data_IF_514262169616
#
_entry.id   IF_514262169616
#
_cell.length_a   1.000
_cell.length_b   1.000
_cell.length_c   1.000
_cell.angle_alpha   90.00
_cell.angle_beta   90.00
_cell.angle_gamma   90.00
#
_symmetry.space_group_name_H-M   'P 1'
#
loop_
_entity.id
_entity.type
_entity.pdbx_description
1 polymer ?
#
# COMPACT_ATOMS: atom_id res chain seq x y z
N UNK A 1 -31.32 -21.94 -2.81
CA UNK A 1 -30.56 -20.84 -3.05
C UNK A 1 -31.91 -19.94 -3.14
N UNK A 2 -32.08 -19.30 -2.28
CA UNK A 2 -32.76 -18.08 -2.09
C UNK A 2 -33.15 -17.52 -3.42
N UNK A 3 -35.04 -17.19 -3.58
CA UNK A 3 -35.29 -16.74 -4.48
C UNK A 3 -34.79 -14.85 -4.88
N UNK A 4 -34.22 -14.61 -3.94
CA UNK A 4 -33.79 -12.37 -3.96
C UNK A 4 -32.36 -13.04 -4.64
N UNK A 5 -31.16 -14.28 -4.65
CA UNK A 5 -30.10 -14.21 -4.99
C UNK A 5 -30.32 -14.81 -6.33
N UNK A 6 -31.36 -15.59 -7.15
CA UNK A 6 -31.55 -15.09 -8.63
C UNK A 6 -31.82 -14.01 -9.03
N UNK A 7 -33.01 -13.43 -8.42
CA UNK A 7 -33.33 -11.75 -9.06
C UNK A 7 -31.92 -11.04 -9.30
N UNK A 8 -31.58 -11.27 -8.08
CA UNK A 8 -30.38 -9.84 -8.02
C UNK A 8 -29.37 -10.31 -10.04
N UNK A 9 -28.84 -11.68 -9.20
CA UNK A 9 -28.10 -11.82 -10.79
C UNK A 9 -29.03 -11.44 -11.90
N UNK A 10 -30.13 -12.23 -12.41
CA UNK A 10 -30.79 -11.43 -13.27
C UNK A 10 -31.07 -10.16 -13.86
N UNK A 11 -31.15 -9.57 -12.61
CA UNK A 11 -30.68 -7.85 -12.29
C UNK A 11 -29.65 -7.30 -13.33
N UNK A 12 -28.39 -8.05 -12.62
CA UNK A 12 -26.79 -7.07 -12.74
C UNK A 12 -26.76 -8.13 -14.34
N UNK A 13 -27.14 -9.33 -14.73
CA UNK A 13 -27.23 -9.86 -16.12
C UNK A 13 -27.48 -8.56 -17.63
N UNK A 14 -28.59 -8.06 -16.91
CA UNK A 14 -30.04 -6.99 -17.60
C UNK A 14 -28.82 -5.52 -17.99
N UNK A 15 -28.16 -5.01 -17.02
CA UNK A 15 -27.98 -3.57 -16.98
C UNK A 15 -26.58 -3.71 -16.60
N UNK A 16 -25.87 -3.12 -17.74
CA UNK A 16 -24.37 -3.30 -17.87
C UNK A 16 -23.53 -1.74 -17.25
N UNK A 17 -24.68 -0.66 -16.41
CA UNK A 17 -24.37 0.49 -15.37
C UNK A 17 -24.39 -0.37 -13.76
N UNK A 18 -24.91 -1.29 -13.93
CA UNK A 18 -25.16 -2.78 -12.66
C UNK A 18 -23.96 -3.40 -12.79
N UNK A 19 -23.96 -3.80 -13.14
CA UNK A 19 -22.39 -4.18 -13.60
C UNK A 19 -21.36 -4.37 -13.37
N UNK A 20 -21.24 -2.69 -13.44
CA UNK A 20 -20.15 -1.98 -13.55
C UNK A 20 -19.86 -1.59 -12.24
N UNK A 21 -21.07 -0.89 -11.74
CA UNK A 21 -20.87 -0.64 -9.85
C UNK A 21 -21.11 -1.92 -9.01
N UNK A 22 -21.45 -2.78 -9.37
CA UNK A 22 -21.17 -3.68 -8.60
C UNK A 22 -19.70 -4.77 -8.72
N UNK A 23 -18.91 -4.90 -9.84
CA UNK A 23 -17.41 -4.80 -9.79
C UNK A 23 -16.86 -3.62 -8.97
N UNK A 24 -17.08 -2.52 -9.08
CA UNK A 24 -16.30 -1.34 -8.45
C UNK A 24 -16.81 -1.83 -7.11
N UNK A 25 -17.80 -2.07 -6.27
CA UNK A 25 -17.93 -2.53 -5.38
C UNK A 25 -17.33 -3.80 -4.97
N UNK A 26 -17.24 -4.81 -5.57
CA UNK A 26 -16.11 -6.02 -4.88
C UNK A 26 -14.83 -5.88 -4.53
N UNK A 27 -14.31 -4.94 -5.88
CA UNK A 27 -13.22 -4.67 -5.88
C UNK A 27 -12.17 -3.76 -4.34
N UNK A 28 -13.68 -2.66 -4.21
CA UNK A 28 -13.58 -1.72 -2.88
C UNK A 28 -13.40 -2.60 -1.67
N UNK A 29 -14.52 -3.36 -1.55
CA UNK A 29 -15.03 -4.49 -0.49
C UNK A 29 -13.72 -5.62 -0.32
N UNK A 30 -12.99 -6.03 -1.77
CA UNK A 30 -11.85 -7.08 -1.36
C UNK A 30 -10.77 -5.96 -0.70
N UNK A 31 -10.20 -5.01 -1.25
CA UNK A 31 -9.42 -4.06 -0.87
C UNK A 31 -9.39 -3.88 0.21
N UNK A 32 -10.49 -2.94 1.11
CA UNK A 32 -10.91 -2.92 2.50
C UNK A 32 -10.77 -4.48 3.33
N UNK A 33 -10.90 -5.34 2.92
CA UNK A 33 -10.95 -6.86 3.36
C UNK A 33 -9.36 -7.08 3.79
N UNK A 34 -8.64 -7.28 2.52
CA UNK A 34 -7.29 -7.29 2.76
C UNK A 34 -6.42 -6.59 3.68
N UNK A 35 -6.89 -5.44 3.75
CA UNK A 35 -6.28 -3.46 4.13
C UNK A 35 -6.63 -4.26 5.48
N UNK A 36 -7.81 -4.60 6.18
CA UNK A 36 -8.17 -5.11 7.68
C UNK A 36 -7.53 -6.28 7.82
N UNK A 37 -7.05 -7.19 7.20
CA UNK A 37 -6.41 -8.47 7.42
C UNK A 37 -5.39 -8.22 7.25
N UNK A 38 -4.46 -7.61 6.71
CA UNK A 38 -2.90 -7.14 6.27
C UNK A 38 -2.89 -6.59 8.13
N UNK A 39 -3.72 -5.75 8.49
CA UNK A 39 -3.51 -4.55 9.48
C UNK A 39 -3.28 -6.19 10.85
N UNK A 40 -4.41 -7.06 11.47
CA UNK A 40 -4.96 -7.84 12.02
C UNK A 40 -3.77 -8.86 12.08
N UNK A 41 -3.04 -9.55 10.86
CA UNK A 41 -1.98 -10.36 11.03
C UNK A 41 -0.67 -9.77 11.35
N UNK A 42 -0.25 -8.44 11.31
CA UNK A 42 0.87 -7.55 11.79
C UNK A 42 1.00 -7.22 12.86
N UNK A 43 -0.66 -7.06 13.42
CA UNK A 43 -1.11 -6.62 14.91
C UNK A 43 -0.50 -4.91 14.99
N UNK A 44 -0.98 -4.48 14.11
CA UNK A 44 -0.59 -2.71 13.95
C UNK A 44 -1.45 -2.28 13.31
N UNK A 45 -1.72 -1.11 13.73
CA UNK A 45 -2.60 0.03 12.78
C UNK A 45 -1.99 0.65 11.50
N UNK A 46 -0.98 0.45 11.18
CA UNK A 46 0.31 0.81 9.89
C UNK A 46 1.19 0.27 9.54
N UNK A 47 1.18 -1.04 8.84
CA UNK A 47 1.50 -2.37 8.56
C UNK A 47 2.36 -1.85 7.68
N UNK A 48 2.07 -0.63 6.83
CA UNK A 48 3.27 -0.24 5.98
C UNK A 48 2.93 1.16 6.13
N UNK A 49 4.70 1.86 5.56
CA UNK A 49 4.94 3.19 6.22
C UNK A 49 6.17 3.32 5.17
N UNK A 50 6.27 4.64 4.82
CA UNK A 50 6.89 5.76 3.74
C UNK A 50 7.81 6.47 4.83
N UNK A 51 9.24 5.74 4.22
CA UNK A 51 10.51 6.82 5.06
C UNK A 51 10.33 8.27 4.72
N UNK A 52 10.31 9.07 5.20
CA UNK A 52 10.23 10.47 4.94
C UNK A 52 11.51 11.52 5.23
N UNK A 53 12.13 11.11 5.94
CA UNK A 53 13.29 11.79 6.51
C UNK A 53 14.67 10.90 6.33
N UNK A 54 15.66 11.21 6.42
CA UNK A 54 17.10 10.78 6.20
C UNK A 54 17.46 10.68 7.52
N UNK A 55 16.58 10.52 9.15
CA UNK A 55 17.06 10.25 10.10
C UNK A 55 17.96 8.85 10.35
N UNK A 56 17.34 8.35 9.54
CA UNK A 56 18.34 6.44 9.73
C UNK A 56 19.44 6.41 8.90
N UNK A 57 20.10 7.76 7.71
CA UNK A 57 21.38 7.23 7.38
C UNK A 57 22.31 7.78 8.00
N UNK A 58 23.47 7.34 7.89
CA UNK A 58 24.65 7.65 8.10
C UNK A 58 25.31 8.22 7.83
N UNK A 59 26.07 9.54 7.72
CA UNK A 59 27.28 10.45 6.74
C UNK A 59 28.47 9.62 7.29
N UNK A 60 28.92 9.32 6.32
CA UNK A 60 30.37 8.42 5.99
C UNK A 60 31.15 10.07 5.76
N UNK A 61 32.08 9.88 6.55
CA UNK A 61 33.24 11.18 6.15
C UNK A 61 34.29 11.18 5.03
N UNK A 62 34.50 10.21 4.55
CA UNK A 62 35.04 9.60 3.52
C UNK A 62 35.10 8.66 2.85
N UNK A 63 34.64 8.39 1.38
CA UNK A 63 34.41 9.36 0.49
C UNK A 63 32.63 9.91 1.42
N UNK A 64 32.67 11.45 0.81
CA UNK A 64 31.14 11.73 1.82
C UNK A 64 29.96 10.57 0.72
N UNK A 65 29.98 9.68 1.22
CA UNK A 65 29.08 8.54 1.30
C UNK A 65 27.86 8.21 2.50
N UNK A 66 26.52 9.08 2.02
CA UNK A 66 25.30 8.31 3.16
C UNK A 66 25.15 7.00 2.87
N UNK A 67 25.28 6.22 3.96
CA UNK A 67 25.19 4.47 4.31
C UNK A 67 23.44 4.82 4.94
N UNK A 68 22.41 4.74 4.21
CA UNK A 68 21.06 4.51 5.19
C UNK A 68 20.58 3.19 5.36
N UNK A 69 20.51 2.73 6.79
CA UNK A 69 19.60 1.79 6.80
C UNK A 69 18.54 1.70 6.34
N UNK A 70 18.15 3.51 6.47
CA UNK A 70 16.44 3.15 5.76
C UNK A 70 16.84 4.44 5.22
N UNK A 71 16.43 4.67 4.26
CA UNK A 71 16.68 5.24 2.85
C UNK A 71 15.13 6.46 2.76
N UNK A 72 15.19 7.64 2.49
CA UNK A 72 14.15 8.78 1.96
C UNK A 72 13.46 7.70 0.80
N UNK A 73 11.95 7.67 0.67
CA UNK A 73 11.39 6.69 -0.24
C UNK A 73 11.58 4.81 -0.04
N UNK A 74 12.02 5.13 1.02
CA UNK A 74 12.08 3.51 1.62
C UNK A 74 10.72 2.99 2.31
N UNK A 75 9.86 2.09 1.17
CA UNK A 75 8.69 1.18 1.92
C UNK A 75 8.86 0.16 3.05
N UNK A 76 8.67 0.63 3.70
CA UNK A 76 8.94 -0.24 5.52
C UNK A 76 7.22 -1.10 5.53
N UNK A 77 7.64 -2.28 5.88
CA UNK A 77 6.85 -3.13 7.07
C UNK A 77 7.02 -3.09 8.44
N UNK A 78 6.37 -2.91 9.02
CA UNK A 78 6.25 -3.21 10.41
C UNK A 78 5.12 -4.12 11.44
N UNK A 79 5.63 -4.44 12.58
CA UNK A 79 4.78 -5.56 13.16
C UNK A 79 4.89 -5.11 14.12
N UNK A 80 3.70 -5.32 14.73
CA UNK A 80 3.54 -5.03 16.43
C UNK A 80 4.49 -6.53 17.34
N UNK A 81 4.54 -6.03 18.04
CA UNK A 81 5.75 -6.66 18.83
C UNK A 81 5.63 -6.45 20.66
N UNK A 82 5.79 -7.48 21.35
CA UNK A 82 5.76 -7.51 22.42
C UNK A 82 6.85 -6.62 23.13
N UNK A 83 7.04 -5.75 24.30
CA UNK A 83 7.81 -5.26 24.08
C UNK A 83 9.54 -5.90 24.72
N UNK A 84 8.78 -6.46 25.55
CA UNK A 84 10.39 -7.74 25.83
C UNK A 84 10.83 -8.26 24.94
N UNK A 85 10.20 -8.28 23.33
CA UNK A 85 11.08 -8.52 22.64
C UNK A 85 12.12 -7.77 21.71
N UNK A 86 12.05 -6.37 22.14
CA UNK A 86 12.75 -5.72 21.74
C UNK A 86 13.83 -5.46 22.32
N UNK A 87 14.69 -5.67 21.36
CA UNK A 87 16.58 -5.77 22.05
C UNK A 87 17.06 -4.14 21.39
N UNK A 88 17.45 -3.78 22.82
CA UNK A 88 18.70 -2.70 22.44
C UNK A 88 19.86 -2.82 22.06
N UNK A 89 20.32 -1.39 21.53
CA UNK A 89 21.86 -1.53 20.84
C UNK A 89 23.12 -1.90 22.13
N UNK A 90 22.60 -0.96 22.70
CA UNK A 90 23.47 -0.64 24.29
C UNK A 90 23.35 -1.55 25.27
N UNK A 91 23.31 -3.13 25.63
CA UNK A 91 23.10 -3.78 26.82
C UNK A 91 24.27 -3.76 27.25
N UNK A 92 23.27 -3.93 29.22
CA UNK A 92 24.32 -3.86 30.41
C UNK A 92 25.23 -2.89 30.61
N UNK A 93 24.87 -2.01 30.35
CA UNK A 93 26.04 -0.22 30.79
C UNK A 93 27.21 -0.60 29.99
N UNK A 94 27.29 -1.00 29.16
CA UNK A 94 28.28 -1.37 27.93
C UNK A 94 28.56 -0.51 27.12
N UNK A 95 29.78 0.99 27.30
CA UNK A 95 29.71 1.90 26.40
C UNK A 95 30.27 1.72 25.35
N UNK A 96 30.78 0.02 24.76
CA UNK A 96 31.45 0.22 23.74
C UNK A 96 30.80 0.78 22.30
N UNK A 97 32.28 0.76 21.82
CA UNK A 97 32.12 1.89 20.43
C UNK A 97 31.79 0.71 19.64
N UNK A 98 30.53 0.51 19.29
CA UNK A 98 30.57 -0.60 18.06
C UNK A 98 29.99 -0.01 16.61
N UNK A 99 31.15 -0.20 16.21
CA UNK A 99 30.69 0.37 13.96
C UNK A 99 29.52 0.26 13.70
N UNK A 100 28.76 -0.90 13.98
CA UNK A 100 27.61 -1.14 13.33
C UNK A 100 26.19 -1.00 14.50
N UNK A 101 25.41 -0.25 14.66
CA UNK A 101 24.35 -0.53 15.46
C UNK A 101 23.51 -1.70 15.12
N UNK A 102 23.24 -2.67 16.48
CA UNK A 102 22.21 -3.87 16.06
C UNK A 102 21.41 -3.92 16.57
N UNK A 103 20.72 -3.29 17.47
CA UNK A 103 19.19 -3.06 18.06
C UNK A 103 18.09 -2.66 17.11
N UNK A 104 17.22 -2.79 17.35
CA UNK A 104 15.31 -2.93 17.06
C UNK A 104 15.47 -1.65 16.56
N UNK A 105 15.08 -1.79 15.65
CA UNK A 105 14.20 -0.49 15.06
C UNK A 105 12.85 -0.46 15.02
N UNK A 106 12.52 0.91 16.03
CA UNK A 106 10.80 0.45 15.71
C UNK A 106 10.18 1.97 15.56
N UNK A 107 8.92 1.66 15.43
CA UNK A 107 7.91 3.48 14.93
C UNK A 107 7.17 3.46 15.92
N UNK A 108 6.98 4.71 16.19
CA UNK A 108 6.54 4.88 17.50
C UNK A 108 5.80 6.82 17.57
N UNK A 109 5.21 7.07 18.05
CA UNK A 109 4.44 7.97 18.22
C UNK A 109 5.47 8.83 19.52
N UNK A 110 6.02 10.14 18.89
CA UNK A 110 6.68 10.37 20.26
C UNK A 110 6.05 11.08 21.24
N UNK A 111 6.54 11.25 22.60
CA UNK A 111 5.51 11.49 23.57
C UNK A 111 5.61 13.36 23.75
N UNK A 112 4.07 13.35 24.28
CA UNK A 112 4.05 15.24 24.62
C UNK A 112 5.51 15.55 25.28
N UNK A 113 6.05 16.69 24.94
CA UNK A 113 5.28 17.95 24.37
C UNK A 113 5.60 18.30 22.75
N UNK A 114 6.81 16.98 22.22
CA UNK A 114 7.28 16.93 20.73
C UNK A 114 5.89 16.63 19.54
N UNK A 115 5.27 16.18 20.13
CA UNK A 115 3.97 16.09 19.10
C UNK A 115 2.37 15.51 19.62
N UNK A 116 1.85 16.17 19.25
CA UNK A 116 0.31 16.37 19.75
C UNK A 116 -0.27 15.50 18.58
N UNK A 117 0.19 15.39 17.18
CA UNK A 117 -0.09 14.97 16.20
C UNK A 117 -0.06 13.17 16.33
N UNK A 118 -1.05 12.28 16.63
CA UNK A 118 -1.70 10.86 16.29
C UNK A 118 -1.04 10.50 15.42
N UNK A 119 -0.92 11.08 14.15
CA UNK A 119 -0.29 10.70 12.94
C UNK A 119 1.04 11.02 12.64
N UNK A 120 1.54 11.75 13.52
CA UNK A 120 3.22 12.22 13.20
C UNK A 120 4.04 10.51 13.68
N UNK A 121 4.62 10.27 13.09
CA UNK A 121 5.50 8.61 13.46
C UNK A 121 6.84 9.05 13.30
N UNK A 122 7.65 8.44 14.25
CA UNK A 122 9.44 8.34 14.22
C UNK A 122 9.56 6.99 13.55
N UNK A 123 10.63 6.71 13.07
CA UNK A 123 11.03 5.63 12.73
C UNK A 123 12.92 5.69 13.38
N UNK A 124 12.80 4.98 14.80
CA UNK A 124 14.58 5.36 14.95
C UNK A 124 15.32 3.85 15.78
N UNK A 125 16.28 3.88 16.00
CA UNK A 125 16.82 2.31 16.80
C UNK A 125 16.49 2.21 18.24
N UNK A 126 16.40 1.84 18.89
CA UNK A 126 15.99 1.30 20.45
C UNK A 126 17.79 1.69 20.86
N UNK A 127 18.03 2.11 21.53
CA UNK A 127 19.59 2.50 22.41
C UNK A 127 19.73 1.57 23.25
N UNK A 128 19.14 1.77 24.30
CA UNK A 128 18.74 1.35 25.27
C UNK A 128 16.87 1.15 26.07
N UNK A 129 17.13 0.28 26.38
CA UNK A 129 15.67 0.27 27.43
C UNK A 129 15.95 0.19 28.92
N UNK A 130 14.79 1.03 29.56
CA UNK A 130 13.89 0.64 30.86
C UNK A 130 13.07 0.20 31.78
N UNK A 131 13.60 -0.88 32.37
CA UNK A 131 12.08 -1.60 32.62
C UNK A 131 11.61 -1.56 34.16
N UNK A 132 10.72 -0.91 34.43
CA UNK A 132 10.19 -0.10 35.60
C UNK A 132 8.91 -1.57 36.29
N UNK A 133 9.19 -2.21 36.59
CA UNK A 133 8.08 -3.32 36.87
C UNK A 133 7.84 -4.30 35.33
N UNK A 134 6.60 -4.04 35.31
CA UNK A 134 6.16 -4.70 34.06
C UNK A 134 5.81 -3.60 32.68
N UNK A 135 5.89 -2.61 33.29
CA UNK A 135 6.53 -1.28 32.48
C UNK A 135 7.93 -1.00 31.72
N UNK A 136 7.75 -1.10 30.31
CA UNK A 136 8.40 -0.88 29.50
C UNK A 136 8.80 0.47 28.76
N UNK A 137 9.64 1.45 28.36
CA UNK A 137 10.59 2.55 28.15
C UNK A 137 11.63 2.13 27.15
N UNK A 138 11.98 2.98 26.09
CA UNK A 138 13.09 2.73 24.75
C UNK A 138 13.71 3.89 24.62
N UNK A 139 14.71 4.17 25.09
CA UNK A 139 15.82 5.38 24.12
C UNK A 139 16.57 5.15 22.92
N UNK A 140 16.10 6.35 21.93
CA UNK A 140 15.73 5.71 20.49
C UNK A 140 17.27 6.57 20.24
N UNK A 141 17.76 6.34 18.86
CA UNK A 141 18.37 7.27 18.11
C UNK A 141 18.23 6.80 16.71
N UNK A 142 18.03 8.33 15.63
CA UNK A 142 18.43 7.89 14.62
C UNK A 142 19.67 7.50 13.99
N UNK A 143 19.57 6.80 12.95
CA UNK A 143 21.45 6.21 12.73
C UNK A 143 22.12 7.38 11.93
N UNK A 144 21.29 8.38 11.79
CA UNK A 144 22.19 9.65 11.20
C UNK A 144 22.94 10.66 12.52
N UNK A 145 23.09 10.37 13.84
CA UNK A 145 22.85 10.81 14.73
C UNK A 145 24.15 10.16 15.39
N UNK A 146 25.01 9.24 15.00
CA UNK A 146 26.04 8.27 14.98
C UNK A 146 27.10 9.19 14.95
N UNK A 147 27.77 9.52 16.31
CA UNK A 147 28.95 10.04 16.75
C UNK A 147 30.03 8.83 16.34
N UNK A 148 31.03 9.24 17.40
CA UNK A 148 31.98 8.42 17.31
C UNK A 148 32.06 6.68 18.12
N UNK A 149 31.06 7.09 18.91
CA UNK A 149 30.39 5.99 19.66
C UNK A 149 29.03 5.96 19.87
N UNK A 150 28.11 4.89 19.13
CA UNK A 150 26.71 4.49 19.41
C UNK A 150 26.38 4.97 20.51
N UNK A 151 26.92 4.25 21.61
CA UNK A 151 26.09 3.93 22.94
C UNK A 151 26.80 5.35 24.13
N UNK A 152 27.68 5.90 23.36
CA UNK A 152 28.06 7.26 24.32
C UNK A 152 27.11 8.54 23.70
N UNK A 153 26.90 8.69 22.60
CA UNK A 153 26.46 9.77 22.09
C UNK A 153 24.85 9.82 22.89
N UNK A 154 24.02 11.20 22.49
CA UNK A 154 23.36 11.69 23.12
C UNK A 154 22.22 11.02 22.37
N UNK A 155 21.07 10.73 23.43
CA UNK A 155 19.84 9.91 22.73
C UNK A 155 18.90 11.54 21.86
N UNK A 156 17.81 10.81 21.76
CA UNK A 156 16.97 11.82 20.69
C UNK A 156 16.09 13.05 21.54
N UNK A 157 15.92 14.16 20.95
CA UNK A 157 14.97 14.45 22.31
C UNK A 157 14.16 14.71 23.09
N UNK A 158 13.21 13.69 22.61
CA UNK A 158 11.85 13.38 23.32
C UNK A 158 11.93 12.29 24.43
N UNK A 159 13.70 11.66 24.27
CA UNK A 159 14.56 10.75 24.88
C UNK A 159 14.59 11.51 26.44
N UNK A 160 13.12 11.77 27.60
CA UNK A 160 13.63 12.64 28.06
C UNK A 160 14.05 11.27 29.28
N UNK A 161 13.73 12.17 30.47
CA UNK A 161 14.63 10.68 31.86
C UNK A 161 14.02 9.61 31.83
N UNK A 162 12.77 9.55 30.84
CA UNK A 162 12.11 8.13 30.89
C UNK A 162 11.40 7.37 30.14
N UNK A 163 12.45 7.82 28.56
CA UNK A 163 12.11 7.31 27.70
C UNK A 163 11.18 7.18 26.97
N UNK A 164 10.92 6.67 25.36
CA UNK A 164 9.63 6.46 24.60
C UNK A 164 8.96 4.94 25.40
N UNK A 165 7.32 5.17 25.97
CA UNK A 165 6.77 4.52 26.96
C UNK A 165 6.28 3.30 25.64
N UNK A 166 6.22 1.86 26.12
CA UNK A 166 6.43 1.13 24.91
C UNK A 166 4.84 0.99 24.34
N UNK A 167 3.55 1.81 25.23
CA UNK A 167 2.45 2.23 24.78
C UNK A 167 2.28 3.10 23.69
N UNK A 168 3.10 4.27 23.34
CA UNK A 168 3.95 4.37 22.10
C UNK A 168 4.15 4.27 20.99
N UNK A 169 4.64 2.65 20.98
CA UNK A 169 5.67 1.91 20.25
C UNK A 169 3.94 1.49 19.47
N UNK A 170 4.79 1.56 18.00
CA UNK A 170 3.43 1.37 16.74
C UNK A 170 3.43 -0.05 15.86
N UNK A 171 4.69 -0.38 16.42
CA UNK A 171 5.85 -1.33 15.44
C UNK A 171 6.88 -1.64 15.42
N UNK A 172 7.79 -3.01 15.29
CA UNK A 172 8.44 -2.90 14.71
C UNK A 172 9.09 -3.14 13.34
N UNK A 173 10.46 -2.78 12.82
CA UNK A 173 10.80 -3.01 11.48
C UNK A 173 10.89 -3.69 11.01
N UNK A 174 10.17 -4.44 9.92
CA UNK A 174 10.62 -5.72 9.40
C UNK A 174 11.60 -6.38 8.57
N UNK A 175 11.28 -5.54 7.49
CA UNK A 175 11.80 -5.61 6.04
C UNK A 175 11.32 -4.18 5.22
N UNK A 176 12.09 -3.86 4.30
CA UNK A 176 12.15 -2.83 2.85
C UNK A 176 11.23 -3.74 1.71
N UNK A 177 10.27 -3.30 1.24
CA UNK A 177 9.82 -3.34 0.25
C UNK A 177 10.12 -3.28 -0.51
N UNK A 178 11.23 -4.40 -1.88
CA UNK A 178 12.07 -3.95 -2.46
C UNK A 178 11.40 -3.55 -4.13
N UNK A 179 10.43 -2.86 -4.48
CA UNK A 179 9.80 -1.94 -5.31
C UNK A 179 10.49 -0.59 -5.20
N UNK A 180 11.21 -0.28 -6.00
CA UNK A 180 11.72 1.06 -6.08
C UNK A 180 10.93 2.02 -7.00
N UNK A 181 11.16 2.95 -6.41
CA UNK A 181 10.35 4.08 -6.61
C UNK A 181 8.57 4.16 -6.08
N UNK A 182 8.35 3.11 -5.34
CA UNK A 182 6.86 3.03 -5.48
C UNK A 182 7.13 4.16 -3.72
N UNK A 183 7.72 4.59 -2.85
CA UNK A 183 7.71 5.19 -1.42
C UNK A 183 7.75 5.88 -1.95
N UNK A 184 8.90 6.62 -3.13
CA UNK A 184 9.03 8.49 -3.59
C UNK A 184 7.96 8.72 -4.37
N UNK A 185 6.70 7.76 -5.18
CA UNK A 185 6.00 8.40 -5.59
C UNK A 185 4.70 8.42 -4.68
N UNK A 186 4.78 7.56 -3.79
CA UNK A 186 3.59 8.08 -2.94
C UNK A 186 4.01 9.33 -1.80
N UNK A 187 5.71 9.55 -1.63
CA UNK A 187 5.65 10.86 -1.30
C UNK A 187 5.64 11.95 -2.01
N UNK A 188 5.53 12.15 -3.28
CA UNK A 188 5.40 13.14 -4.26
C UNK A 188 3.89 13.35 -4.33
N UNK A 189 2.93 12.48 -4.59
CA UNK A 189 1.75 12.12 -4.42
C UNK A 189 1.31 13.12 -3.23
N UNK A 190 1.98 12.94 -1.85
CA UNK A 190 1.50 13.25 -0.22
C UNK A 190 2.07 14.81 -0.54
N UNK A 191 2.59 15.19 -1.57
CA UNK A 191 3.24 16.42 -0.87
C UNK A 191 2.58 17.32 -1.88
N UNK A 192 2.13 16.75 -3.21
CA UNK A 192 0.86 17.57 -4.08
C UNK A 192 -0.33 17.60 -3.15
N UNK A 193 -1.10 16.51 -2.43
CA UNK A 193 -2.21 16.91 -1.92
C UNK A 193 -2.25 17.51 -0.19
N UNK A 194 -1.02 17.34 -0.25
CA UNK A 194 -1.33 17.99 1.43
C UNK A 194 -0.16 18.62 1.88
N UNK A 195 -0.07 20.42 2.34
CA UNK A 195 1.03 20.65 2.71
C UNK A 195 1.82 20.00 4.12
N UNK A 196 3.15 19.67 3.67
CA UNK A 196 3.68 19.22 4.84
C UNK A 196 3.64 19.66 6.05
N UNK A 197 3.83 20.86 6.32
CA UNK A 197 4.10 21.80 7.76
C UNK A 197 2.73 22.03 8.24
N UNK A 198 1.62 21.86 7.37
CA UNK A 198 0.75 22.06 8.35
C UNK A 198 -0.55 21.34 8.22
N UNK A 199 -0.37 19.71 7.30
CA UNK A 199 -1.45 18.57 7.29
C UNK A 199 -2.42 19.01 6.60
N UNK A 200 -2.75 20.26 6.22
CA UNK A 200 -3.64 20.70 5.42
C UNK A 200 -3.77 20.19 4.13
N UNK A 201 -5.24 19.83 3.71
CA UNK A 201 -5.59 19.21 1.86
C UNK A 201 -4.58 20.45 1.31
N UNK A 202 -4.26 20.71 0.21
CA UNK A 202 -4.16 21.35 -0.88
C UNK A 202 -5.37 21.51 -1.88
N UNK A 203 -5.64 22.70 -2.07
CA UNK A 203 -6.78 23.26 -3.21
C UNK A 203 -6.58 22.60 -4.66
N UNK A 204 -4.94 22.78 -4.59
CA UNK A 204 -4.89 22.23 -6.20
C UNK A 204 -4.48 20.71 -6.31
N UNK A 205 -4.42 20.10 -5.31
CA UNK A 205 -4.66 18.73 -4.87
C UNK A 205 -6.01 18.20 -5.28
N UNK A 206 -6.58 18.80 -4.57
CA UNK A 206 -8.39 18.36 -4.98
C UNK A 206 -8.90 18.37 -6.02
N UNK A 207 -8.36 19.93 -7.00
CA UNK A 207 -9.02 20.12 -7.62
C UNK A 207 -8.82 19.02 -8.98
N UNK A 208 -7.25 18.80 -9.33
CA UNK A 208 -6.64 17.97 -10.06
C UNK A 208 -7.75 16.47 -9.60
N UNK A 209 -8.16 15.95 -8.34
CA UNK A 209 -8.64 14.75 -8.47
C UNK A 209 -9.96 15.12 -8.98
N UNK A 210 -10.87 16.13 -8.61
CA UNK A 210 -12.23 16.50 -9.59
C UNK A 210 -11.86 16.41 -11.05
N UNK A 211 -11.70 17.19 -11.23
CA UNK A 211 -10.64 16.92 -12.79
C UNK A 211 -10.93 15.22 -13.24
N UNK A 212 -9.81 14.55 -13.06
CA UNK A 212 -9.75 13.12 -13.19
C UNK A 212 -11.00 12.57 -13.53
N UNK A 213 -11.38 12.72 -11.83
CA UNK A 213 -12.66 11.69 -11.94
C UNK A 213 -14.15 12.31 -12.72
N UNK A 214 -13.89 13.99 -12.74
CA UNK A 214 -14.92 14.69 -14.18
C UNK A 214 -14.29 14.03 -15.90
N UNK A 215 -13.04 13.65 -15.90
CA UNK A 215 -12.54 13.56 -17.33
C UNK A 215 -13.21 12.20 -17.53
N UNK A 216 -12.91 11.06 -16.63
CA UNK A 216 -13.23 9.90 -16.56
C UNK A 216 -14.55 9.28 -16.66
N UNK A 217 -15.72 10.36 -16.06
CA UNK A 217 -17.22 10.41 -16.14
C UNK A 217 -17.88 10.41 -17.89
N UNK A 218 -16.72 11.74 -18.39
CA UNK A 218 -16.85 12.32 -19.65
C UNK A 218 -16.52 11.33 -20.47
N UNK A 219 -15.16 10.45 -20.53
CA UNK A 219 -14.87 9.45 -21.29
C UNK A 219 -16.06 8.57 -21.20
N UNK A 220 -16.54 8.09 -20.56
CA UNK A 220 -17.52 7.12 -20.37
C UNK A 220 -18.83 7.70 -21.15
N UNK A 221 -19.38 8.85 -21.30
CA UNK A 221 -20.35 8.96 -21.61
C UNK A 221 -20.10 9.53 -22.96
N UNK A 222 -18.89 9.68 -23.69
CA UNK A 222 -18.23 10.16 -24.85
C UNK A 222 -18.24 8.57 -25.57
N UNK A 223 -17.81 7.68 -25.08
CA UNK A 223 -17.94 6.46 -25.43
C UNK A 223 -18.63 6.30 -26.61
N UNK A 224 -19.18 5.89 -27.52
CA UNK A 224 -20.61 5.88 -28.21
C UNK A 224 -20.49 4.14 -27.98
N UNK A 225 -21.32 3.84 -27.43
CA UNK A 225 -21.78 2.19 -27.19
C UNK A 225 -21.86 1.44 -28.44
N UNK A 226 -20.61 1.42 -29.20
CA UNK A 226 -20.33 0.47 -30.01
C UNK A 226 -21.29 0.03 -30.32
N UNK A 227 -21.78 0.21 -31.60
CA UNK A 227 -23.48 -0.14 -32.24
C UNK A 227 -22.93 -1.81 -32.48
N UNK A 228 -23.30 -2.40 -31.45
CA UNK A 228 -23.57 -4.11 -32.13
C UNK A 228 -23.59 -4.39 -33.86
N UNK A 229 -22.91 -4.78 -34.01
CA UNK A 229 -22.39 -4.62 -35.53
C UNK A 229 -23.34 -6.30 -35.66
N UNK A 230 -24.68 -5.97 -36.21
CA UNK A 230 -25.52 -6.96 -36.87
C UNK A 230 -24.64 -7.99 -37.39
N UNK A 231 -24.20 -8.69 -36.89
CA UNK A 231 -23.52 -9.87 -37.10
C UNK A 231 -24.65 -10.53 -38.64
N UNK A 232 -24.58 -9.93 -40.10
CA UNK A 232 -25.25 -10.57 -41.19
C UNK A 232 -24.63 -11.94 -41.75
N UNK A 233 -25.99 -12.78 -41.10
CA UNK A 233 -24.97 -14.05 -41.29
C UNK A 233 -25.09 -14.24 -42.70
N UNK A 234 -24.10 -14.72 -43.26
CA UNK A 234 -23.66 -14.97 -44.32
C UNK A 234 -25.05 -15.80 -45.54
N UNK A 235 -25.20 -15.22 -46.82
CA UNK A 235 -26.37 -15.87 -47.39
C UNK A 235 -26.29 -17.70 -47.70
N UNK A 236 -27.17 -18.59 -47.16
CA UNK A 236 -27.38 -19.56 -47.07
C UNK A 236 -27.35 -20.03 -48.60
N UNK A 237 -26.14 -21.07 -48.51
CA UNK A 237 -25.47 -21.55 -50.27
C UNK A 237 -27.03 -21.54 -50.76
N UNK A 238 -27.36 -20.89 -52.06
CA UNK A 238 -28.44 -21.53 -52.93
C UNK A 238 -27.99 -23.06 -53.50
N UNK A 239 -28.77 -24.03 -53.11
CA UNK A 239 -28.53 -25.46 -53.91
C UNK A 239 -28.85 -25.25 -54.89
N UNK A 240 -27.92 -25.92 -56.03
CA UNK A 240 -28.76 -25.73 -57.39
C UNK A 240 -30.04 -26.66 -58.03
N UNK A 241 -30.78 -26.15 -58.30
CA UNK A 241 -32.51 -27.07 -58.46
C UNK A 241 -31.79 -27.99 -59.38
N UNK A 242 -31.22 -29.51 -59.13
CA UNK A 242 -31.03 -30.54 -60.18
C UNK A 242 -32.81 -30.32 -61.44
N UNK A 243 -32.41 -30.60 -62.50
CA UNK A 243 -33.67 -31.12 -63.57
C UNK A 243 -34.20 -32.47 -63.09
N UNK A 244 -35.26 -32.24 -63.10
CA UNK A 244 -35.94 -33.34 -63.05
C UNK A 244 -35.89 -33.90 -64.37
N UNK A 245 -35.42 -35.47 -63.94
CA UNK A 245 -34.83 -35.93 -65.85
C UNK A 245 -36.72 -37.23 -65.83
N UNK A 246 -37.51 -36.81 -66.61
CA UNK A 246 -38.50 -37.06 -66.87
C UNK A 246 -38.26 -38.98 -67.35
N UNK A 247 -38.97 -39.71 -66.89
CA UNK A 247 -38.74 -40.94 -66.93
C UNK A 247 -39.61 -41.17 -68.65
N UNK A 248 -38.74 -41.53 -69.43
CA UNK A 248 -38.76 -42.03 -71.15
C UNK A 248 -40.08 -43.66 -70.72
N UNK A 249 -40.87 -43.51 -71.24
CA UNK A 249 -41.52 -44.65 -71.46
C UNK A 249 -41.07 -46.02 -72.20
N UNK A 250 -41.27 -46.76 -72.09
CA UNK A 250 -40.65 -47.79 -73.26
C UNK A 250 -41.76 -48.40 -74.21
N UNK A 251 -41.72 -47.50 -75.68
CA UNK A 251 -42.72 -48.19 -76.64
C UNK A 251 -42.20 -49.80 -76.89
N UNK A 252 -43.47 -50.31 -76.99
CA UNK A 252 -43.36 -51.91 -77.43
C UNK A 252 -44.08 -51.69 -78.75
N UNK A 253 -42.76 -52.17 -79.54
CA UNK A 253 -42.98 -53.04 -80.50
C UNK A 253 -43.01 -54.55 -81.02
N UNK A 254 -43.92 -54.97 -81.33
CA UNK A 254 -44.39 -55.73 -82.02
C UNK A 254 -42.93 -56.02 -83.11
N UNK A 255 -42.64 -57.43 -83.39
CA UNK A 255 -42.88 -58.80 -84.06
C UNK A 255 -41.76 -59.55 -83.70
#
# INVERSE_FOLDING_TARGET
MSTYIRRFWSYLRGNETAKGLFLVGVVLLGAIGIWAGVRVALNTEFPVLVVSSGSMCQRLTNPAIDKCTLAIGDLIVIRGQDPSSITPTCSGGNKDCTSSPTGTIIVFRPPAPYSNDPNFLVVHRVVAELQTGQSYSFFTRGDSNFGSCYCASANDPWDSAAGVPAANVVGVYQYTVPIPYLGSAILSIRGFMYNDQTGQPRPEGLAVIVLLILALFAFEIIEPSGKKSKTTSPPSPRVPRIPSEEPGLPETGQD
#
